data_IF_219214182591
#
_entry.id   IF_219214182591
#
_cell.length_a   1.000
_cell.length_b   1.000
_cell.length_c   1.000
_cell.angle_alpha   90.00
_cell.angle_beta   90.00
_cell.angle_gamma   90.00
#
_symmetry.space_group_name_H-M   'P 1'
#
loop_
_entity.id
_entity.type
_entity.pdbx_description
1 polymer ?
#
# COMPACT_ATOMS: atom_id res chain seq x y z
N UNK A 1 25.68 -6.43 -2.43
CA UNK A 1 23.96 -5.61 -2.26
C UNK A 1 23.65 -6.06 -3.97
N UNK A 2 22.20 -6.78 -4.13
CA UNK A 2 21.88 -6.83 -5.27
C UNK A 2 20.36 -5.95 -5.44
N UNK A 3 20.26 -5.43 -6.69
CA UNK A 3 18.78 -4.48 -7.07
C UNK A 3 17.85 -5.61 -8.04
N UNK A 4 16.71 -5.64 -7.63
CA UNK A 4 15.63 -6.30 -8.28
C UNK A 4 14.65 -5.74 -8.71
N UNK A 5 14.06 -4.91 -10.16
CA UNK A 5 12.91 -4.22 -10.12
C UNK A 5 11.91 -5.08 -10.81
N UNK A 6 10.82 -5.46 -10.26
CA UNK A 6 9.57 -6.22 -10.87
C UNK A 6 8.40 -4.84 -11.17
N UNK A 7 7.62 -5.54 -12.04
CA UNK A 7 6.41 -4.69 -12.98
C UNK A 7 5.63 -4.94 -12.90
N UNK A 8 5.13 -6.14 -12.78
CA UNK A 8 3.58 -6.86 -11.58
C UNK A 8 3.59 -7.11 -10.23
N UNK A 9 2.81 -7.27 -9.81
CA UNK A 9 2.28 -7.59 -8.53
C UNK A 9 2.77 -8.85 -8.59
N UNK A 10 2.59 -9.91 -8.96
CA UNK A 10 2.56 -11.29 -9.05
C UNK A 10 4.28 -11.35 -9.35
N UNK A 11 4.78 -10.83 -10.29
CA UNK A 11 6.22 -10.56 -10.32
C UNK A 11 7.14 -10.74 -8.64
N UNK A 12 6.82 -9.50 -7.89
CA UNK A 12 6.65 -9.27 -6.56
C UNK A 12 7.20 -9.99 -5.93
N UNK A 13 5.14 -10.65 -5.63
CA UNK A 13 4.97 -11.87 -4.52
C UNK A 13 6.36 -12.87 -5.24
N UNK A 14 5.83 -13.49 -5.93
CA UNK A 14 7.45 -14.24 -6.63
C UNK A 14 8.61 -14.25 -6.05
N UNK A 15 9.26 -12.90 -6.39
CA UNK A 15 10.34 -12.72 -5.60
C UNK A 15 10.56 -12.85 -4.36
N UNK A 16 8.88 -11.99 -3.36
CA UNK A 16 9.18 -12.03 -1.84
C UNK A 16 9.70 -13.60 -1.19
N UNK A 17 8.73 -14.63 -1.89
CA UNK A 17 9.05 -16.18 -1.56
C UNK A 17 10.04 -16.63 -1.72
N UNK A 18 10.69 -16.06 -3.25
CA UNK A 18 12.62 -16.74 -2.88
C UNK A 18 13.41 -16.39 -2.19
N UNK A 19 12.69 -14.68 -2.12
CA UNK A 19 14.03 -14.62 -0.62
C UNK A 19 13.37 -14.98 0.57
N UNK A 20 12.66 -15.23 0.93
CA UNK A 20 12.24 -15.56 2.09
C UNK A 20 12.32 -17.30 2.22
N UNK A 21 12.64 -18.12 1.19
CA UNK A 21 13.29 -19.00 1.06
C UNK A 21 14.92 -19.28 1.33
N UNK A 22 15.45 -18.02 0.92
CA UNK A 22 16.50 -17.62 1.02
C UNK A 22 17.07 -17.13 2.19
N UNK A 23 16.20 -17.12 3.52
CA UNK A 23 16.43 -16.63 4.56
C UNK A 23 16.36 -14.69 4.52
N UNK A 24 15.80 -14.10 3.57
CA UNK A 24 16.13 -12.71 3.67
C UNK A 24 14.46 -12.19 4.30
N UNK A 25 14.62 -11.16 5.16
CA UNK A 25 13.84 -10.15 6.06
C UNK A 25 13.38 -9.05 6.14
N UNK A 26 12.71 -8.47 5.97
CA UNK A 26 12.40 -7.20 6.35
C UNK A 26 13.01 -6.13 7.37
N UNK A 27 13.22 -7.24 8.63
CA UNK A 27 13.49 -6.70 9.92
C UNK A 27 13.41 -8.10 10.52
N UNK A 28 14.18 -7.93 11.88
CA UNK A 28 14.09 -9.10 12.68
C UNK A 28 12.74 -9.71 13.01
N UNK A 29 11.32 -9.20 12.39
CA UNK A 29 9.93 -9.51 12.81
C UNK A 29 9.27 -9.93 12.01
N UNK A 30 9.38 -9.07 10.81
CA UNK A 30 8.85 -9.20 9.45
C UNK A 30 9.06 -10.01 8.50
N UNK A 31 8.90 -11.04 7.80
CA UNK A 31 8.96 -12.19 6.55
C UNK A 31 9.27 -11.60 5.55
N UNK A 32 9.75 -11.42 4.23
CA UNK A 32 9.97 -11.31 3.10
C UNK A 32 8.14 -11.47 2.23
N UNK A 33 7.53 -12.36 2.62
CA UNK A 33 5.95 -12.31 2.19
C UNK A 33 5.07 -11.44 2.99
N UNK A 34 5.24 -11.40 4.42
CA UNK A 34 4.55 -10.44 5.17
C UNK A 34 4.41 -8.81 4.74
N UNK A 35 5.36 -8.14 4.26
CA UNK A 35 5.37 -6.65 3.87
C UNK A 35 4.93 -6.66 2.59
N UNK A 36 3.83 -6.22 1.86
CA UNK A 36 3.07 -5.98 0.77
C UNK A 36 3.87 -4.64 0.24
N UNK A 37 5.53 -4.45 0.11
CA UNK A 37 6.10 -3.01 0.09
C UNK A 37 5.60 -2.31 -1.50
N UNK A 38 5.21 -3.62 -2.50
CA UNK A 38 4.63 -3.04 -3.83
C UNK A 38 3.38 -1.56 -3.53
N UNK A 39 2.88 -2.09 -2.56
CA UNK A 39 2.11 -0.73 -2.57
C UNK A 39 2.34 0.37 -2.54
N UNK A 40 3.89 0.78 -2.22
CA UNK A 40 4.01 2.13 -2.63
C UNK A 40 4.52 3.11 -3.39
N UNK A 41 5.59 1.98 -4.35
CA UNK A 41 5.74 1.94 -5.74
C UNK A 41 5.33 1.39 -6.98
N UNK A 42 4.33 0.34 -6.51
CA UNK A 42 3.60 -0.53 -7.74
C UNK A 42 4.64 -0.67 -8.92
N UNK A 43 4.64 -0.38 -10.18
CA UNK A 43 5.30 -0.98 -11.19
C UNK A 43 6.90 -0.05 -10.99
N UNK A 44 7.23 0.72 -10.18
CA UNK A 44 8.66 1.16 -10.19
C UNK A 44 9.37 0.64 -8.66
N UNK A 45 8.55 -0.25 -8.45
CA UNK A 45 9.04 -1.15 -7.13
C UNK A 45 10.72 -1.75 -7.39
N UNK A 46 11.45 -1.11 -6.71
CA UNK A 46 12.91 -2.27 -6.52
C UNK A 46 13.68 -2.40 -5.16
N UNK A 47 13.21 -3.87 -5.26
CA UNK A 47 13.86 -4.58 -4.13
C UNK A 47 15.19 -4.59 -4.03
N UNK A 48 15.94 -4.03 -2.74
CA UNK A 48 17.14 -4.09 -2.60
C UNK A 48 17.41 -5.54 -1.23
N UNK A 49 18.69 -6.21 -1.79
CA UNK A 49 18.94 -7.25 -1.17
C UNK A 49 20.25 -6.92 -0.70
N UNK A 50 20.14 -6.53 0.70
CA UNK A 50 21.18 -6.10 1.53
C UNK A 50 22.20 -7.37 1.82
N UNK A 51 23.57 -7.28 2.06
CA UNK A 51 24.87 -8.39 2.36
C UNK A 51 24.17 -9.05 3.66
N UNK A 52 23.52 -8.82 4.32
CA UNK A 52 23.46 -9.35 5.91
C UNK A 52 21.80 -9.68 5.93
N UNK A 53 21.42 -10.46 5.29
CA UNK A 53 20.14 -11.33 5.31
C UNK A 53 18.87 -9.79 5.08
N UNK A 54 19.09 -8.80 5.31
CA UNK A 54 18.02 -7.98 5.10
C UNK A 54 17.57 -7.29 3.57
N UNK A 55 16.37 -7.12 3.62
CA UNK A 55 15.17 -6.17 2.86
C UNK A 55 15.25 -4.71 2.93
N UNK A 56 15.45 -3.92 2.07
CA UNK A 56 14.90 -2.89 1.27
C UNK A 56 14.08 -2.71 0.21
N UNK A 57 13.61 -1.66 0.20
CA UNK A 57 12.93 -1.09 -1.10
C UNK A 57 13.06 -0.15 -1.59
N UNK A 58 12.99 0.44 -2.85
CA UNK A 58 12.94 1.87 -3.12
C UNK A 58 12.33 2.32 -4.41
N UNK A 59 11.81 3.38 -5.09
CA UNK A 59 11.64 3.76 -6.50
C UNK A 59 13.11 3.27 -7.27
N UNK A 60 12.25 2.69 -8.47
CA UNK A 60 13.96 3.01 -9.55
C UNK A 60 14.14 3.67 -9.58
N UNK A 61 13.69 4.76 -10.21
CA UNK A 61 14.74 6.43 -10.07
C UNK A 61 15.21 6.68 -8.80
N UNK A 62 14.91 6.27 -7.76
CA UNK A 62 16.07 6.80 -6.80
C UNK A 62 17.11 5.65 -6.50
N UNK A 63 16.74 4.53 -6.59
CA UNK A 63 17.86 3.36 -7.33
C UNK A 63 18.87 3.96 -8.30
N UNK A 64 18.44 4.67 -9.24
CA UNK A 64 19.27 4.78 -10.39
C UNK A 64 20.05 6.02 -10.30
N UNK A 65 19.68 7.38 -9.38
CA UNK A 65 20.31 8.15 -8.94
C UNK A 65 21.37 7.89 -7.87
N UNK A 66 21.32 7.09 -7.20
CA UNK A 66 21.78 6.60 -5.77
C UNK A 66 23.23 5.41 -5.99
N UNK A 67 22.69 4.10 -6.29
CA UNK A 67 23.37 3.20 -7.28
C UNK A 67 23.66 3.15 -8.32
N UNK A 68 24.31 3.91 -8.84
CA UNK A 68 24.33 3.97 -9.88
C UNK A 68 25.77 3.06 -10.81
N UNK A 69 26.35 2.75 -9.58
CA UNK A 69 27.35 1.59 -10.29
C UNK A 69 26.60 0.07 -10.17
N UNK A 70 25.65 0.22 -9.26
CA UNK A 70 24.99 -1.34 -8.92
C UNK A 70 23.76 -1.37 -9.96
N UNK A 71 24.05 -2.49 -11.61
CA UNK A 71 22.84 -2.55 -11.94
C UNK A 71 21.26 -3.03 -11.81
N UNK A 72 20.84 -2.65 -11.89
CA UNK A 72 19.00 -3.18 -11.69
C UNK A 72 18.80 -4.13 -12.83
N UNK A 73 18.36 -5.39 -12.09
CA UNK A 73 18.19 -6.15 -12.52
C UNK A 73 16.34 -6.54 -12.58
N UNK A 74 15.99 -6.49 -13.71
CA UNK A 74 14.69 -7.03 -13.59
C UNK A 74 14.25 -8.36 -13.67
N UNK A 75 13.34 -8.35 -12.89
CA UNK A 75 13.11 -9.66 -12.30
C UNK A 75 11.49 -10.08 -13.36
N UNK A 76 11.39 -11.58 -13.58
CA UNK A 76 10.10 -12.06 -14.18
C UNK A 76 10.37 -13.31 -13.38
N UNK A 77 8.85 -13.65 -13.00
CA UNK A 77 8.35 -14.92 -13.04
C UNK A 77 8.24 -15.73 -13.71
N UNK A 78 8.91 -17.01 -13.64
CA UNK A 78 9.06 -18.41 -14.29
C UNK A 78 6.98 -18.77 -14.10
N UNK A 79 6.50 -19.15 -14.90
CA UNK A 79 4.93 -19.28 -15.24
C UNK A 79 4.91 -20.81 -14.51
N UNK A 80 5.88 -21.38 -13.93
CA UNK A 80 6.02 -22.98 -13.86
C UNK A 80 5.64 -22.63 -12.58
N UNK A 81 5.82 -21.84 -12.30
CA UNK A 81 6.45 -21.37 -10.04
C UNK A 81 4.63 -20.33 -10.01
N UNK A 82 3.89 -19.98 -11.09
CA UNK A 82 2.96 -18.58 -10.62
C UNK A 82 1.58 -19.93 -10.57
N UNK A 83 1.79 -21.51 -11.20
CA UNK A 83 0.86 -22.06 -11.52
C UNK A 83 0.61 -22.86 -9.66
N UNK A 84 1.88 -23.18 -9.33
CA UNK A 84 1.95 -23.99 -8.02
C UNK A 84 1.58 -23.41 -6.50
N UNK A 85 1.27 -21.69 -7.04
CA UNK A 85 0.85 -21.07 -6.15
C UNK A 85 -0.61 -20.17 -6.12
N UNK A 86 -1.18 -20.37 -7.39
CA UNK A 86 -2.61 -20.82 -7.38
C UNK A 86 -3.40 -21.61 -6.73
N UNK A 87 -2.59 -22.70 -7.32
CA UNK A 87 -3.38 -24.09 -6.31
C UNK A 87 -3.09 -24.00 -4.61
N UNK A 88 -1.93 -23.70 -4.35
CA UNK A 88 -1.62 -23.98 -2.63
C UNK A 88 -2.08 -22.03 -1.94
N UNK A 89 -2.39 -21.32 -2.83
CA UNK A 89 -3.42 -20.23 -2.14
C UNK A 89 -5.19 -20.69 -2.15
N UNK A 90 -5.24 -21.16 -3.27
CA UNK A 90 -6.77 -21.57 -3.44
C UNK A 90 -7.25 -22.68 -2.30
N UNK A 91 -5.82 -23.55 -2.30
CA UNK A 91 -5.98 -24.56 -1.21
C UNK A 91 -5.91 -24.38 0.32
N UNK A 92 -5.41 -23.17 0.76
CA UNK A 92 -5.13 -22.23 1.58
C UNK A 92 -6.50 -21.50 2.33
N UNK A 93 -7.38 -20.78 0.80
CA UNK A 93 -8.71 -20.37 1.06
C UNK A 93 -9.68 -20.89 1.64
N UNK A 94 -9.47 -22.42 0.85
CA UNK A 94 -10.38 -23.65 1.13
C UNK A 94 -10.39 -23.88 2.40
N UNK A 95 -9.19 -24.50 3.32
CA UNK A 95 -8.90 -24.74 4.10
C UNK A 95 -9.63 -23.35 5.30
N UNK A 96 -9.63 -22.19 5.44
CA UNK A 96 -9.98 -20.95 6.04
C UNK A 96 -10.90 -20.59 5.90
N UNK A 97 -11.99 -21.13 5.03
CA UNK A 97 -13.17 -20.78 4.45
C UNK A 97 -14.05 -22.26 5.20
N UNK A 98 -13.68 -23.32 5.27
CA UNK A 98 -13.76 -24.35 5.91
C UNK A 98 -13.79 -24.43 8.17
N UNK A 99 -13.04 -23.46 8.10
CA UNK A 99 -12.46 -23.56 9.51
C UNK A 99 -13.13 -22.15 10.52
N UNK A 100 -13.90 -21.21 9.54
CA UNK A 100 -14.93 -20.09 10.37
C UNK A 100 -14.21 -19.10 10.79
N UNK A 101 -12.91 -18.77 10.60
CA UNK A 101 -11.97 -17.94 11.02
C UNK A 101 -12.35 -16.51 10.02
N UNK A 102 -13.27 -15.66 10.94
CA UNK A 102 -13.99 -14.51 10.38
C UNK A 102 -12.41 -13.48 10.03
N UNK A 103 -12.02 -13.21 9.46
CA UNK A 103 -10.90 -12.25 9.13
C UNK A 103 -11.23 -10.94 9.45
N UNK A 104 -10.77 -10.33 10.53
CA UNK A 104 -11.29 -8.92 10.83
C UNK A 104 -10.19 -8.09 9.78
N UNK A 105 -10.87 -7.77 9.03
CA UNK A 105 -10.34 -6.38 8.59
C UNK A 105 -9.74 -5.47 9.08
N UNK A 106 -8.31 -5.47 9.08
CA UNK A 106 -8.16 -4.19 9.81
C UNK A 106 -7.33 -3.22 8.46
N UNK A 107 -8.47 -2.93 8.21
CA UNK A 107 -8.79 -1.53 7.59
C UNK A 107 -7.75 -0.17 8.00
N UNK A 108 -6.15 -0.40 8.03
CA UNK A 108 -5.11 0.46 8.27
C UNK A 108 -4.93 1.42 6.96
N UNK A 109 -6.30 1.79 6.33
CA UNK A 109 -6.80 3.29 4.89
C UNK A 109 -6.57 3.89 6.02
N UNK A 110 -5.36 4.90 5.67
CA UNK A 110 -4.76 5.85 5.84
C UNK A 110 -5.74 7.02 5.46
N UNK A 111 -6.03 7.15 4.38
CA UNK A 111 -7.28 8.09 3.44
C UNK A 111 -8.46 8.04 4.24
N UNK A 112 -8.87 6.76 4.11
CA UNK A 112 -10.67 6.68 4.55
C UNK A 112 -10.63 6.41 5.50
N UNK A 113 -9.56 5.62 6.41
CA UNK A 113 -10.08 5.17 7.83
C UNK A 113 -8.69 5.45 8.88
N UNK A 114 -8.01 6.47 9.06
CA UNK A 114 -6.94 6.76 9.96
C UNK A 114 -7.37 6.38 11.35
N UNK A 115 -6.53 5.46 11.55
CA UNK A 115 -6.31 4.63 12.89
C UNK A 115 -7.11 5.65 14.35
N UNK A 116 -6.78 6.80 14.46
CA UNK A 116 -7.12 7.68 15.31
C UNK A 116 -8.56 8.51 14.98
N UNK A 117 -9.59 8.48 14.54
CA UNK A 117 -10.67 8.49 14.54
C UNK A 117 -11.68 7.13 14.71
N UNK A 118 -11.19 6.27 15.00
CA UNK A 118 -12.92 5.50 14.60
C UNK A 118 -13.38 4.68 16.39
N UNK A 119 -12.59 5.67 17.81
CA UNK A 119 -13.09 5.48 18.42
C UNK A 119 -14.56 6.00 18.85
N UNK A 120 -15.22 4.96 18.76
CA UNK A 120 -16.68 5.05 18.96
C UNK A 120 -17.83 4.31 18.05
N UNK A 121 -16.98 4.22 16.61
CA UNK A 121 -18.63 3.62 15.81
C UNK A 121 -18.98 4.24 15.07
N UNK A 122 -18.80 5.66 15.01
CA UNK A 122 -19.39 7.05 13.97
C UNK A 122 -18.31 7.74 13.29
N UNK A 123 -18.21 7.68 11.73
CA UNK A 123 -17.02 8.12 11.01
C UNK A 123 -17.21 9.33 11.67
N UNK A 124 -16.23 9.78 11.57
CA UNK A 124 -15.86 11.34 12.05
C UNK A 124 -16.39 12.38 11.25
N UNK A 125 -16.24 12.28 9.87
CA UNK A 125 -17.14 12.71 9.17
C UNK A 125 -18.62 13.16 9.02
N UNK A 126 -19.09 11.85 9.16
CA UNK A 126 -20.58 11.94 9.45
C UNK A 126 -20.76 12.78 10.86
N UNK A 127 -20.29 13.05 11.76
CA UNK A 127 -20.38 13.81 12.91
C UNK A 127 -19.86 15.15 12.30
N UNK A 128 -19.38 15.47 11.62
CA UNK A 128 -18.91 16.92 11.07
C UNK A 128 -20.00 17.65 10.32
N UNK A 129 -20.50 16.62 9.58
CA UNK A 129 -21.59 16.52 8.49
C UNK A 129 -23.10 16.86 9.08
N UNK A 130 -23.21 16.33 10.04
CA UNK A 130 -24.36 16.77 11.42
C UNK A 130 -24.52 17.51 12.01
N UNK A 131 -22.83 18.43 12.14
CA UNK A 131 -22.83 19.21 13.35
C UNK A 131 -22.89 20.39 12.53
N UNK A 132 -22.13 20.63 11.63
CA UNK A 132 -21.37 22.07 10.47
C UNK A 132 -22.92 22.34 9.80
N UNK A 133 -23.25 23.19 9.86
CA UNK A 133 -24.51 24.10 9.09
C UNK A 133 -23.80 24.45 7.60
N UNK A 134 -22.52 24.87 7.56
CA UNK A 134 -22.13 24.57 6.31
C UNK A 134 -20.75 24.02 6.04
N UNK A 135 -21.00 22.33 6.03
CA UNK A 135 -20.57 21.28 5.37
C UNK A 135 -19.76 21.77 3.80
N UNK A 136 -20.20 22.38 2.98
CA UNK A 136 -19.17 22.74 1.85
C UNK A 136 -17.68 23.31 1.86
N UNK A 137 -18.31 24.72 2.44
CA UNK A 137 -17.18 25.57 3.10
C UNK A 137 -15.75 24.56 3.88
N UNK A 138 -16.16 23.85 4.48
CA UNK A 138 -15.32 23.26 5.18
C UNK A 138 -14.61 21.30 4.87
N UNK A 139 -15.25 21.31 3.50
CA UNK A 139 -14.91 20.10 2.50
C UNK A 139 -14.12 21.05 1.83
N UNK A 140 -14.22 22.12 1.12
CA UNK A 140 -13.51 23.03 0.30
C UNK A 140 -12.21 23.45 1.13
N UNK A 141 -12.42 23.25 1.99
CA UNK A 141 -10.85 24.07 3.27
C UNK A 141 -10.20 23.16 3.33
N UNK A 142 -10.74 21.94 3.53
CA UNK A 142 -9.54 20.50 3.24
C UNK A 142 -8.94 20.00 2.20
N UNK A 143 -9.64 20.41 0.86
CA UNK A 143 -9.64 19.79 -0.47
C UNK A 143 -8.52 21.09 -0.55
N UNK A 144 -8.52 22.85 -0.08
CA UNK A 144 -7.71 23.55 -0.36
C UNK A 144 -6.25 23.58 0.51
N UNK A 145 -6.23 22.80 1.42
CA UNK A 145 -5.21 22.75 2.24
C UNK A 145 -4.41 21.13 1.88
N UNK A 146 -5.27 20.43 1.05
CA UNK A 146 -4.36 18.75 0.81
C UNK A 146 -3.69 19.41 -0.67
N UNK A 147 -4.30 20.06 -1.35
CA UNK A 147 -4.21 20.51 -2.72
C UNK A 147 -2.58 21.08 -2.87
N UNK A 148 -2.65 22.53 -1.31
CA UNK A 148 -2.03 23.37 -0.61
C UNK A 148 -0.37 22.71 -0.42
N UNK A 149 -0.41 21.66 0.06
CA UNK A 149 1.00 20.71 0.94
C UNK A 149 0.83 20.05 0.19
N UNK A 150 0.73 19.12 -0.95
CA UNK A 150 0.92 17.99 -1.33
C UNK A 150 2.94 17.87 -1.75
N UNK A 151 3.49 18.87 -2.80
CA UNK A 151 4.33 19.40 -2.82
C UNK A 151 5.30 19.48 -1.43
N UNK A 152 5.32 19.21 -0.41
CA UNK A 152 6.33 19.77 0.34
C UNK A 152 6.24 19.24 1.85
N UNK A 153 4.83 18.12 2.00
CA UNK A 153 4.73 17.00 3.25
C UNK A 153 4.39 15.73 2.21
N UNK A 154 3.18 15.29 2.19
CA UNK A 154 2.51 14.22 1.99
C UNK A 154 3.02 13.37 0.29
N UNK A 155 3.18 14.56 -0.72
CA UNK A 155 2.87 14.18 -1.79
C UNK A 155 2.08 13.79 -2.23
N UNK A 156 1.68 12.23 -3.03
CA UNK A 156 0.52 12.09 -3.26
C UNK A 156 -0.76 11.22 -2.22
N UNK A 157 -0.55 11.29 -1.23
CA UNK A 157 -1.51 11.12 -0.05
C UNK A 157 -1.83 12.24 0.47
N UNK A 158 -1.64 13.46 0.28
CA UNK A 158 -2.34 14.65 0.50
C UNK A 158 -3.22 14.78 -0.84
N UNK A 159 -3.05 14.62 -2.40
CA UNK A 159 -3.87 14.50 -3.16
C UNK A 159 -4.66 13.42 -3.00
N UNK A 160 -4.16 12.48 -2.87
CA UNK A 160 -5.77 11.20 -2.39
C UNK A 160 -6.39 11.74 -1.13
N UNK A 161 -6.47 12.35 -0.03
CA UNK A 161 -7.20 13.04 1.01
C UNK A 161 -7.72 14.26 -0.04
N UNK A 162 -7.66 15.28 -0.58
CA UNK A 162 -8.47 16.30 -1.08
C UNK A 162 -9.23 15.50 -2.68
N UNK A 163 -9.19 14.53 -2.66
CA UNK A 163 -9.82 13.97 -3.84
C UNK A 163 -10.74 13.23 -3.36
N UNK A 164 -10.85 12.85 -2.00
CA UNK A 164 -11.42 11.97 -1.05
C UNK A 164 -13.18 13.09 -0.68
N UNK A 165 -12.38 14.33 0.23
CA UNK A 165 -13.31 15.07 0.09
C UNK A 165 -13.71 16.25 -1.13
N UNK A 166 -13.59 15.91 -2.63
CA UNK A 166 -13.69 16.20 -3.37
C UNK A 166 -15.09 15.76 -4.09
N UNK A 167 -14.94 14.56 -4.08
CA UNK A 167 -15.57 13.39 -4.16
C UNK A 167 -17.16 13.41 -3.38
N UNK A 168 -16.92 13.27 -1.76
CA UNK A 168 -17.69 13.50 -0.92
C UNK A 168 -18.30 14.78 -0.67
N UNK A 169 -17.84 15.82 -0.60
CA UNK A 169 -18.44 17.38 -1.54
C UNK A 169 -19.76 17.01 -2.39
N UNK A 170 -18.66 16.47 -3.96
CA UNK A 170 -19.82 16.17 -4.69
C UNK A 170 -20.84 15.14 -4.42
N UNK A 171 -21.28 13.84 -3.92
CA UNK A 171 -22.53 13.14 -2.84
C UNK A 171 -22.95 14.04 -2.56
N UNK A 172 -22.72 14.82 -1.61
CA UNK A 172 -23.46 16.10 -0.51
C UNK A 172 -24.14 16.75 -1.59
N UNK A 173 -23.66 17.33 -2.67
CA UNK A 173 -23.88 18.24 -3.49
C UNK A 173 -25.28 17.47 -4.34
N UNK A 174 -25.19 16.26 -4.60
CA UNK A 174 -25.90 15.80 -5.46
C UNK A 174 -27.26 15.36 -4.83
N UNK A 175 -27.33 15.16 -3.53
CA UNK A 175 -27.88 14.26 -2.34
C UNK A 175 -29.36 15.50 -2.20
N UNK A 176 -28.52 16.71 -2.43
CA UNK A 176 -29.18 18.28 -1.73
C UNK A 176 -30.31 18.59 -2.99
#
# INVERSE_FOLDING_TARGET
MKLYHTETQEDYNALMIELEKEGYKWNEVEKATENNAWDVFKNNTVVIKECDADLGFASKGYCERIYIDTPIQKYKAKLDKIAKYHDDAANIAKAMSVNGVSMKNDNNDKVNNPVHYTTGGIETLDYIKAKVKDYPSYAAGNILKYVSRYEHKNGIEDLKKARFYLNDLIEWMESD
#
